data_IF_939675494498
#
_entry.id   IF_939675494498
#
_cell.length_a   1.000
_cell.length_b   1.000
_cell.length_c   1.000
_cell.angle_alpha   90.00
_cell.angle_beta   90.00
_cell.angle_gamma   90.00
#
_symmetry.space_group_name_H-M   'P 1'
#
loop_
_entity.id
_entity.type
_entity.pdbx_description
1 polymer ?
#
# COMPACT_ATOMS: atom_id res chain seq x y z
N UNK A 1 -16.56 -14.51 1.30
CA UNK A 1 -15.98 -14.41 1.50
C UNK A 1 -15.43 -13.16 1.86
N UNK A 2 -15.30 -13.46 2.38
CA UNK A 2 -14.42 -11.74 2.33
C UNK A 2 -13.77 -11.24 1.55
N UNK A 3 -13.59 -10.29 1.22
CA UNK A 3 -12.86 -9.39 0.14
C UNK A 3 -11.77 -8.69 0.73
N UNK A 4 -11.62 -8.70 2.21
CA UNK A 4 -10.93 -8.14 3.19
C UNK A 4 -9.57 -8.70 2.36
N UNK A 5 -9.05 -9.89 2.05
CA UNK A 5 -7.75 -10.23 1.43
C UNK A 5 -7.36 -9.17 0.10
N UNK A 6 -8.00 -8.76 0.29
CA UNK A 6 -7.93 -8.19 -1.61
C UNK A 6 -7.85 -6.33 -1.56
N UNK A 7 -7.87 -6.20 -0.47
CA UNK A 7 -8.19 -4.27 -0.31
C UNK A 7 -6.64 -3.92 0.21
N UNK A 8 -5.49 -3.53 -1.20
CA UNK A 8 -4.45 -3.34 -1.14
C UNK A 8 -4.16 -1.53 -0.55
N UNK A 9 -5.19 -0.87 -0.65
CA UNK A 9 -5.43 0.16 0.43
C UNK A 9 -5.16 0.34 1.47
N UNK A 10 -6.03 -0.51 1.88
CA UNK A 10 -5.91 -0.51 3.69
C UNK A 10 -4.61 -1.45 3.97
N UNK A 11 -3.92 -1.95 3.13
CA UNK A 11 -3.12 -2.66 3.52
C UNK A 11 -1.84 -1.56 3.42
N UNK A 12 -1.87 -1.22 2.67
CA UNK A 12 -0.97 0.02 2.16
C UNK A 12 -0.69 1.46 3.12
N UNK A 13 -2.03 1.58 3.85
CA UNK A 13 -2.54 2.58 5.26
C UNK A 13 -1.73 1.95 6.51
N UNK A 14 -1.58 0.70 6.56
CA UNK A 14 -1.20 -0.26 7.75
C UNK A 14 0.28 0.30 7.10
N UNK A 15 1.03 -0.09 6.63
CA UNK A 15 1.96 -0.32 6.04
C UNK A 15 2.68 1.23 6.13
N UNK A 16 2.72 1.99 6.08
CA UNK A 16 2.56 3.55 5.86
C UNK A 16 2.60 4.14 7.20
N UNK A 17 1.79 3.76 7.88
CA UNK A 17 1.34 4.14 9.53
C UNK A 17 2.37 2.97 10.44
N UNK A 18 2.74 1.87 9.97
CA UNK A 18 4.00 1.64 10.62
C UNK A 18 5.15 2.02 10.38
N UNK A 19 5.25 2.45 9.50
CA UNK A 19 6.61 3.35 9.09
C UNK A 19 6.68 5.03 9.37
N UNK A 20 5.40 5.38 10.24
CA UNK A 20 5.76 6.76 10.32
C UNK A 20 5.42 7.78 9.79
N UNK A 21 4.90 7.17 8.67
CA UNK A 21 4.96 7.97 7.61
C UNK A 21 2.94 8.96 7.17
N UNK A 22 3.09 10.35 7.42
CA UNK A 22 2.10 10.92 6.77
C UNK A 22 1.91 10.58 5.46
N UNK A 23 0.31 10.71 5.18
CA UNK A 23 -0.10 10.72 3.95
C UNK A 23 0.62 11.72 3.37
N UNK A 24 1.22 12.86 3.61
CA UNK A 24 1.61 13.91 3.04
C UNK A 24 3.25 13.59 2.17
N UNK A 25 3.84 13.06 3.65
CA UNK A 25 5.07 12.26 3.14
C UNK A 25 5.30 11.25 2.33
N UNK A 26 4.45 10.33 2.38
CA UNK A 26 4.47 9.40 1.50
C UNK A 26 4.61 10.05 0.28
N UNK A 27 3.34 10.97 0.03
CA UNK A 27 3.34 11.72 -1.34
C UNK A 27 4.52 12.05 -1.88
N UNK A 28 5.09 13.11 -0.90
CA UNK A 28 6.33 13.45 -1.62
C UNK A 28 7.31 12.37 -1.95
N UNK A 29 7.42 11.65 -0.92
CA UNK A 29 8.58 10.61 -1.12
C UNK A 29 8.39 9.58 -2.87
N UNK A 30 7.33 9.63 -3.29
CA UNK A 30 6.99 8.89 -4.47
C UNK A 30 6.67 9.30 -5.32
N UNK A 31 6.05 11.11 -5.40
CA UNK A 31 5.90 11.43 -6.65
C UNK A 31 4.66 11.67 -6.78
N UNK A 32 3.55 11.06 -5.98
CA UNK A 32 2.35 11.18 -6.03
C UNK A 32 1.85 12.50 -5.38
N UNK A 33 0.68 12.73 -5.46
CA UNK A 33 -0.41 13.71 -4.63
C UNK A 33 -1.03 13.10 -3.47
N UNK A 34 -1.07 14.10 -2.07
CA UNK A 34 -1.83 13.32 -1.46
C UNK A 34 -2.73 13.25 -1.49
N UNK A 35 -3.81 13.64 -2.62
CA UNK A 35 -4.99 13.30 -2.69
C UNK A 35 -5.16 12.21 -3.34
N UNK A 36 -3.85 11.19 -4.13
CA UNK A 36 -3.98 10.02 -4.83
C UNK A 36 -3.35 9.34 -3.62
N UNK A 37 -2.54 9.35 -2.92
CA UNK A 37 -2.69 8.43 -1.54
C UNK A 37 -3.81 8.43 -0.80
N UNK A 38 -4.34 9.30 -0.52
CA UNK A 38 -5.91 9.80 -0.01
C UNK A 38 -6.88 8.50 -0.94
N UNK A 39 -7.09 8.81 -1.84
CA UNK A 39 -7.79 8.00 -2.89
C UNK A 39 -7.94 6.10 -2.88
N UNK A 40 -6.22 5.87 -2.97
CA UNK A 40 -5.76 4.53 -2.72
C UNK A 40 -6.25 3.71 -1.63
N UNK A 41 -5.54 4.25 -0.41
CA UNK A 41 -5.76 3.88 0.84
C UNK A 41 -7.62 3.89 0.85
N UNK A 42 -8.59 3.97 0.73
CA UNK A 42 -9.57 4.47 0.86
C UNK A 42 -10.45 3.12 0.44
N UNK A 43 -9.59 2.33 -0.69
CA UNK A 43 -9.56 1.82 -1.88
C UNK A 43 -10.96 2.06 -2.89
N UNK A 44 -11.04 3.48 -2.86
CA UNK A 44 -11.89 4.17 -3.88
C UNK A 44 -11.73 3.61 -5.50
N UNK A 45 -10.00 3.46 -5.94
CA UNK A 45 -9.57 3.20 -6.99
C UNK A 45 -8.64 2.08 -6.57
N UNK A 46 -8.07 1.20 -7.04
CA UNK A 46 -7.59 0.36 -7.71
C UNK A 46 -5.73 1.31 -8.58
N UNK A 47 -5.30 1.02 -7.91
CA UNK A 47 -3.87 1.66 -8.77
C UNK A 47 -2.88 1.32 -9.47
N UNK A 48 -3.08 1.88 -10.59
CA UNK A 48 -1.95 1.01 -11.71
C UNK A 48 -0.73 0.34 -10.74
N UNK A 49 -0.05 -0.45 -11.45
CA UNK A 49 0.98 -1.07 -11.47
C UNK A 49 1.96 -0.43 -11.25
N UNK A 50 2.43 0.81 -12.10
CA UNK A 50 3.56 1.29 -11.60
C UNK A 50 3.37 2.48 -10.83
N UNK A 51 2.11 2.88 -10.13
CA UNK A 51 1.77 3.67 -9.15
C UNK A 51 2.34 2.49 -8.31
N UNK A 52 1.65 1.66 -7.82
CA UNK A 52 1.65 0.86 -6.78
C UNK A 52 3.68 0.58 -6.22
N UNK A 53 4.18 0.23 -7.29
CA UNK A 53 5.64 0.14 -7.12
C UNK A 53 6.14 1.51 -6.90
N UNK A 54 5.85 2.57 -6.94
CA UNK A 54 6.35 4.10 -6.83
C UNK A 54 6.33 4.11 -5.03
N UNK A 55 5.06 3.50 -4.42
CA UNK A 55 4.86 3.55 -3.00
C UNK A 55 5.43 2.49 -2.87
N UNK A 56 5.30 1.54 -3.03
CA UNK A 56 6.20 0.40 -2.52
C UNK A 56 7.40 0.50 -2.04
N UNK A 57 7.95 1.13 -3.25
CA UNK A 57 9.78 1.08 -3.18
C UNK A 57 9.91 2.57 -1.98
N UNK A 58 8.96 3.19 -2.03
CA UNK A 58 9.06 4.36 -0.61
C UNK A 58 9.02 3.41 0.68
N UNK A 59 8.17 2.17 0.76
CA UNK A 59 8.17 1.73 1.86
C UNK A 59 8.75 0.63 2.30
N UNK A 60 9.92 0.22 1.03
CA UNK A 60 10.85 -0.62 0.53
C UNK A 60 10.70 -2.29 0.75
N UNK A 61 9.65 -2.31 -0.29
CA UNK A 61 8.95 -3.39 -0.45
C UNK A 61 8.85 -3.66 -2.27
N UNK A 62 8.76 -4.92 -2.04
CA UNK A 62 8.87 -5.58 -3.44
C UNK A 62 7.24 -5.99 -3.83
N UNK A 63 7.06 -5.91 -5.00
CA UNK A 63 5.38 -6.64 -5.52
C UNK A 63 5.75 -8.06 -4.70
N UNK A 64 6.23 -8.97 -5.19
CA UNK A 64 6.09 -10.08 -4.34
C UNK A 64 5.73 -10.16 -3.28
N UNK A 65 6.82 -8.95 -2.35
CA UNK A 65 6.61 -9.44 -0.88
C UNK A 65 4.98 -8.50 -0.47
N UNK A 66 4.77 -7.47 -1.11
CA UNK A 66 3.41 -6.89 -1.04
C UNK A 66 2.18 -7.97 -0.98
N UNK A 67 2.69 -8.74 -2.63
CA UNK A 67 1.26 -9.61 -2.67
C UNK A 67 1.20 -11.34 -1.84
N UNK A 68 2.50 -11.10 -1.07
CA UNK A 68 2.44 -12.50 -0.33
C UNK A 68 1.55 -12.75 0.80
N UNK A 69 0.66 -13.73 1.07
CA UNK A 69 0.28 -14.08 2.04
C UNK A 69 1.05 -14.06 3.17
N UNK A 70 0.77 -13.47 4.89
CA UNK A 70 1.63 -13.85 5.70
C UNK A 70 1.45 -15.55 5.88
N UNK A 71 2.78 -16.22 6.19
CA UNK A 71 2.87 -17.48 6.11
C UNK A 71 1.92 -18.20 7.48
N UNK A 72 1.25 -19.01 6.76
CA UNK A 72 0.49 -19.31 7.86
C UNK A 72 1.26 -20.33 8.71
N UNK A 73 1.70 -20.91 9.40
CA UNK A 73 2.25 -21.69 10.08
C UNK A 73 1.56 -23.21 9.98
N UNK A 74 0.87 -23.66 9.68
CA UNK A 74 0.56 -24.53 9.57
C UNK A 74 0.40 -25.95 10.15
N UNK A 75 0.53 -25.79 10.02
CA UNK A 75 0.69 -25.96 10.08
C UNK A 75 0.54 -26.43 10.03
#
# INVERSE_FOLDING_TARGET
MSDEGLAPGKRLSEIRQQQGLSQRRAAELSGLTHSAISTIEQDKVSPAISTLQKLLKVYGLSLSEFFSEPEKPDE
#
